data_IF_654313234331
#
_entry.id   IF_654313234331
#
_cell.length_a   1.000
_cell.length_b   1.000
_cell.length_c   1.000
_cell.angle_alpha   90.00
_cell.angle_beta   90.00
_cell.angle_gamma   90.00
#
_symmetry.space_group_name_H-M   'P 1'
#
loop_
_entity.id
_entity.type
_entity.pdbx_description
1 polymer ?
#
# COMPACT_ATOMS: atom_id res chain seq x y z
N UNK A 1 23.26 -20.71 -49.90
CA UNK A 1 23.20 -18.76 -50.21
C UNK A 1 24.64 -19.33 -48.71
N UNK A 2 25.74 -18.50 -49.33
CA UNK A 2 27.03 -18.39 -49.07
C UNK A 2 27.30 -16.94 -48.49
N UNK A 3 26.83 -16.89 -47.46
CA UNK A 3 27.41 -15.51 -46.26
C UNK A 3 28.82 -14.92 -47.14
N UNK A 4 29.26 -13.22 -47.41
CA UNK A 4 30.38 -13.23 -48.32
C UNK A 4 31.75 -13.24 -47.17
N UNK A 5 32.65 -14.37 -46.89
CA UNK A 5 33.65 -14.08 -46.79
C UNK A 5 33.97 -12.96 -45.89
N UNK A 6 34.00 -11.92 -46.49
CA UNK A 6 34.60 -10.05 -46.67
C UNK A 6 33.99 -9.97 -44.89
N UNK A 7 32.77 -9.95 -45.17
CA UNK A 7 31.89 -9.50 -44.14
C UNK A 7 31.82 -10.03 -42.93
N UNK A 8 32.35 -11.25 -43.01
CA UNK A 8 32.80 -11.90 -41.45
C UNK A 8 33.69 -11.92 -40.57
N UNK A 9 35.36 -12.00 -41.88
CA UNK A 9 36.37 -11.46 -41.30
C UNK A 9 36.63 -9.82 -40.48
N UNK A 10 35.92 -8.88 -40.92
CA UNK A 10 35.52 -7.78 -40.64
C UNK A 10 35.29 -7.74 -39.61
N UNK A 11 34.09 -8.01 -39.12
CA UNK A 11 33.35 -8.05 -37.78
C UNK A 11 34.33 -9.06 -36.90
N UNK A 12 35.01 -9.85 -37.29
CA UNK A 12 36.02 -10.83 -35.99
C UNK A 12 37.22 -10.04 -35.72
N UNK A 13 37.87 -9.33 -36.99
CA UNK A 13 39.01 -8.37 -36.60
C UNK A 13 38.48 -7.30 -35.44
N UNK A 14 37.46 -6.70 -35.32
CA UNK A 14 37.03 -5.88 -34.42
C UNK A 14 36.35 -6.27 -33.47
N UNK A 15 36.44 -7.47 -33.29
CA UNK A 15 35.91 -8.24 -31.81
C UNK A 15 37.05 -8.60 -30.89
N UNK A 16 38.31 -8.94 -31.57
CA UNK A 16 39.55 -9.48 -31.32
C UNK A 16 39.84 -7.88 -30.71
N UNK A 17 40.31 -7.05 -31.39
CA UNK A 17 40.39 -6.07 -31.51
C UNK A 17 39.61 -5.12 -30.21
N UNK A 18 38.64 -5.37 -29.95
CA UNK A 18 37.89 -4.64 -28.92
C UNK A 18 37.80 -5.75 -27.19
N UNK A 19 38.70 -6.85 -27.32
CA UNK A 19 38.94 -8.00 -26.57
C UNK A 19 40.37 -8.01 -26.03
N UNK A 20 41.18 -7.46 -27.00
CA UNK A 20 42.65 -7.24 -26.87
C UNK A 20 42.64 -5.85 -26.37
N UNK A 21 41.88 -4.76 -26.24
CA UNK A 21 41.74 -3.49 -25.93
C UNK A 21 41.40 -3.45 -24.83
N UNK A 22 40.50 -4.18 -24.42
CA UNK A 22 40.01 -4.71 -23.30
C UNK A 22 40.67 -5.15 -22.09
N UNK A 23 41.93 -6.23 -22.20
CA UNK A 23 42.64 -6.88 -21.67
C UNK A 23 43.81 -5.91 -22.24
N UNK A 24 44.23 -5.62 -22.92
CA UNK A 24 45.62 -4.84 -23.11
C UNK A 24 45.50 -3.57 -22.04
N UNK A 25 44.26 -2.35 -21.61
CA UNK A 25 43.68 -1.82 -21.38
C UNK A 25 44.28 -2.20 -19.85
N UNK A 26 43.55 -3.24 -19.46
CA UNK A 26 43.44 -3.97 -18.00
C UNK A 26 44.91 -4.29 -18.17
N UNK A 27 46.24 -4.43 -18.61
CA UNK A 27 47.18 -4.87 -18.88
C UNK A 27 48.27 -3.35 -18.42
N UNK A 28 47.85 -2.57 -19.84
CA UNK A 28 48.93 -1.46 -19.49
C UNK A 28 48.68 -0.45 -18.87
N UNK A 29 47.52 -0.38 -17.60
CA UNK A 29 47.17 0.41 -16.84
C UNK A 29 47.86 0.01 -15.29
N UNK A 30 48.53 -1.59 -15.56
CA UNK A 30 49.41 -2.17 -13.83
C UNK A 30 50.28 -2.88 -14.32
N UNK A 31 51.68 -2.11 -14.65
CA UNK A 31 52.54 -2.45 -14.21
C UNK A 31 53.24 -1.37 -13.40
N UNK A 32 52.49 -1.34 -12.48
CA UNK A 32 53.77 0.11 -11.00
C UNK A 32 55.43 -0.41 -11.64
N UNK A 33 56.49 0.18 -11.15
CA UNK A 33 57.45 0.08 -11.19
C UNK A 33 57.33 -1.28 -9.53
N UNK A 34 58.20 -2.43 -10.60
CA UNK A 34 58.30 -3.25 -9.31
C UNK A 34 58.94 -3.37 -8.15
N UNK A 35 58.21 -3.55 -7.30
CA UNK A 35 58.92 -2.63 -5.82
C UNK A 35 58.10 -4.03 -4.87
N UNK A 36 58.03 -4.47 -4.02
CA UNK A 36 57.87 -5.40 -2.74
C UNK A 36 57.23 -6.57 -3.01
N UNK A 37 58.01 -7.32 -3.46
CA UNK A 37 57.54 -9.08 -2.51
C UNK A 37 56.44 -9.91 -3.38
N UNK A 38 55.36 -9.20 -3.69
CA UNK A 38 53.90 -9.43 -4.03
C UNK A 38 53.55 -10.32 -5.38
N UNK A 39 54.92 -10.26 -6.03
CA UNK A 39 54.91 -10.18 -7.62
C UNK A 39 55.10 -11.97 -7.96
N UNK A 40 54.74 -12.87 -7.20
CA UNK A 40 55.21 -14.47 -7.59
C UNK A 40 53.83 -15.17 -6.72
N UNK A 41 52.48 -14.52 -7.58
CA UNK A 41 51.36 -15.65 -7.35
C UNK A 41 50.66 -16.30 -8.67
N UNK A 42 50.72 -17.56 -8.35
CA UNK A 42 50.56 -17.91 -9.83
C UNK A 42 49.24 -17.93 -10.56
N UNK A 43 47.86 -17.20 -9.39
CA UNK A 43 46.85 -16.99 -10.36
C UNK A 43 47.12 -15.62 -11.59
N UNK A 44 48.27 -14.78 -11.02
CA UNK A 44 48.60 -13.46 -11.88
C UNK A 44 49.43 -14.15 -13.03
N UNK A 45 49.88 -15.13 -13.36
CA UNK A 45 50.40 -15.72 -14.77
C UNK A 45 48.70 -16.40 -15.40
N UNK A 46 47.98 -16.81 -14.92
CA UNK A 46 46.86 -17.07 -16.01
C UNK A 46 45.36 -15.97 -16.01
N UNK A 47 46.18 -15.02 -15.40
CA UNK A 47 44.79 -13.66 -15.06
C UNK A 47 44.66 -13.31 -16.73
N UNK A 48 45.45 -13.10 -17.78
CA UNK A 48 44.76 -12.60 -19.10
C UNK A 48 43.97 -13.78 -19.76
N UNK A 49 44.28 -14.99 -19.50
CA UNK A 49 43.75 -16.02 -19.99
C UNK A 49 42.11 -16.08 -19.67
N UNK A 50 41.97 -16.19 -17.84
CA UNK A 50 40.68 -16.35 -17.50
C UNK A 50 40.11 -15.22 -17.48
N UNK A 51 40.69 -13.94 -17.51
CA UNK A 51 39.67 -13.00 -17.86
C UNK A 51 39.16 -12.62 -19.78
N UNK A 52 39.93 -13.01 -20.52
CA UNK A 52 39.65 -13.36 -21.61
C UNK A 52 38.67 -14.29 -22.37
N UNK A 53 38.20 -15.68 -21.27
CA UNK A 53 37.64 -16.74 -21.74
C UNK A 53 35.71 -16.50 -20.79
N UNK A 54 36.29 -15.45 -19.69
CA UNK A 54 34.65 -15.03 -19.56
C UNK A 54 34.24 -13.80 -19.74
N UNK A 55 35.45 -13.09 -20.95
CA UNK A 55 35.14 -12.12 -21.56
C UNK A 55 34.23 -12.87 -22.83
N UNK A 56 34.80 -13.94 -23.71
CA UNK A 56 34.48 -14.60 -24.37
C UNK A 56 33.07 -15.36 -24.19
N UNK A 57 32.79 -15.80 -23.09
CA UNK A 57 31.73 -16.08 -22.13
C UNK A 57 30.26 -15.33 -22.08
N UNK A 58 30.46 -14.00 -21.64
CA UNK A 58 29.85 -12.93 -21.73
C UNK A 58 29.51 -11.78 -22.69
N UNK A 59 30.22 -12.79 -24.54
CA UNK A 59 29.57 -11.99 -25.37
C UNK A 59 29.31 -13.21 -26.56
N UNK A 60 29.74 -14.28 -26.56
CA UNK A 60 29.86 -14.67 -27.31
C UNK A 60 28.26 -15.30 -28.17
N UNK A 61 27.24 -14.82 -27.33
CA UNK A 61 25.93 -15.03 -28.29
C UNK A 61 25.24 -13.50 -28.62
N UNK A 62 26.04 -12.69 -27.83
CA UNK A 62 25.35 -11.59 -29.04
C UNK A 62 26.50 -11.12 -29.98
N UNK A 63 27.91 -11.66 -29.91
CA UNK A 63 29.09 -11.10 -30.60
C UNK A 63 29.37 -12.49 -30.70
N UNK A 64 29.22 -13.76 -31.50
CA UNK A 64 30.50 -14.94 -31.51
C UNK A 64 31.71 -14.59 -32.47
N UNK A 65 32.70 -14.33 -31.78
CA UNK A 65 33.67 -14.56 -32.94
C UNK A 65 33.68 -16.07 -33.67
N UNK A 66 34.96 -15.49 -34.51
CA UNK A 66 35.24 -16.46 -35.68
C UNK A 66 36.24 -17.99 -34.74
N UNK A 67 35.77 -18.96 -34.94
CA UNK A 67 37.20 -20.15 -34.67
C UNK A 67 37.91 -20.05 -35.04
N UNK A 68 38.77 -19.32 -36.14
CA UNK A 68 40.37 -19.32 -36.12
C UNK A 68 41.01 -18.38 -34.95
N UNK A 69 40.15 -16.96 -34.88
CA UNK A 69 40.55 -15.70 -34.46
C UNK A 69 40.74 -16.24 -32.77
N UNK A 70 39.17 -17.11 -32.32
CA UNK A 70 39.61 -16.86 -31.02
C UNK A 70 40.39 -17.83 -30.81
N UNK A 71 40.35 -19.35 -31.64
CA UNK A 71 41.30 -20.49 -31.14
C UNK A 71 43.06 -19.79 -31.61
N UNK A 72 43.12 -18.53 -32.37
CA UNK A 72 44.86 -18.54 -32.29
C UNK A 72 45.03 -17.63 -30.94
N UNK A 73 43.71 -16.81 -30.61
CA UNK A 73 43.83 -15.90 -29.23
C UNK A 73 44.28 -16.54 -28.04
N UNK A 74 43.33 -18.08 -28.32
CA UNK A 74 43.58 -18.48 -26.56
C UNK A 74 45.00 -19.31 -26.73
N UNK A 75 45.44 -19.79 -28.11
CA UNK A 75 46.62 -20.86 -27.69
C UNK A 75 47.78 -19.45 -27.84
N UNK A 76 47.47 -18.50 -27.90
CA UNK A 76 48.60 -17.19 -27.73
C UNK A 76 48.38 -16.68 -26.32
N UNK A 77 48.07 -16.72 -26.12
CA UNK A 77 47.89 -16.73 -24.47
C UNK A 77 47.94 -17.88 -23.54
N UNK A 78 47.92 -18.99 -23.61
CA UNK A 78 48.42 -20.42 -23.16
C UNK A 78 49.63 -20.49 -23.65
N UNK A 79 50.42 -19.91 -24.44
CA UNK A 79 52.17 -20.02 -24.71
C UNK A 79 52.98 -18.95 -24.45
N UNK A 80 52.15 -17.71 -23.89
CA UNK A 80 52.87 -16.56 -23.35
C UNK A 80 53.02 -16.66 -21.64
N UNK A 81 51.70 -18.03 -21.12
CA UNK A 81 51.74 -18.17 -19.61
C UNK A 81 53.28 -19.36 -19.33
N UNK A 82 53.61 -19.98 -20.25
CA UNK A 82 54.84 -20.71 -20.08
C UNK A 82 56.12 -19.53 -19.94
N UNK A 83 55.92 -19.20 -21.07
CA UNK A 83 57.25 -18.17 -21.35
C UNK A 83 57.09 -16.92 -19.96
N UNK A 84 56.05 -16.57 -18.84
CA UNK A 84 56.32 -16.08 -17.87
C UNK A 84 56.28 -16.72 -16.99
N UNK A 85 55.89 -18.27 -16.49
CA UNK A 85 56.36 -19.26 -15.32
C UNK A 85 57.57 -19.40 -15.78
N UNK A 86 58.27 -19.20 -16.56
CA UNK A 86 59.71 -19.78 -16.86
C UNK A 86 60.45 -18.31 -16.47
N UNK A 87 60.31 -17.08 -16.66
CA UNK A 87 60.56 -15.87 -16.41
C UNK A 87 60.57 -15.53 -14.91
N UNK A 88 59.63 -16.05 -13.93
CA UNK A 88 59.25 -15.74 -12.95
C UNK A 88 60.17 -17.01 -11.68
N UNK A 89 60.58 -17.83 -12.82
CA UNK A 89 61.46 -18.80 -11.91
C UNK A 89 60.43 -20.39 -11.07
N UNK A 90 59.31 -20.11 -11.95
CA UNK A 90 58.04 -21.31 -11.52
C UNK A 90 58.52 -22.74 -11.73
N UNK A 91 58.56 -23.26 -10.51
CA UNK A 91 58.68 -25.08 -10.60
C UNK A 91 57.89 -24.99 -11.70
N UNK A 92 58.31 -26.46 -12.43
CA UNK A 92 57.80 -27.19 -14.04
C UNK A 92 56.56 -27.65 -13.72
N UNK A 93 56.38 -28.86 -12.37
CA UNK A 93 55.32 -29.26 -11.75
C UNK A 93 54.69 -28.14 -11.23
N UNK A 94 54.98 -27.00 -10.62
CA UNK A 94 53.93 -26.29 -9.87
C UNK A 94 53.23 -25.94 -11.13
N UNK A 95 53.64 -25.33 -12.47
CA UNK A 95 53.48 -24.94 -13.69
C UNK A 95 52.44 -26.11 -14.13
N UNK A 96 52.58 -26.82 -14.36
CA UNK A 96 51.96 -27.49 -14.97
C UNK A 96 50.47 -28.20 -14.29
N UNK A 97 50.38 -28.44 -12.98
CA UNK A 97 49.39 -28.81 -12.26
C UNK A 97 48.38 -27.70 -12.29
N UNK A 98 49.14 -26.80 -12.36
CA UNK A 98 48.07 -25.09 -12.39
C UNK A 98 47.37 -25.31 -13.61
N UNK A 99 48.29 -25.13 -14.55
CA UNK A 99 47.55 -25.59 -16.24
C UNK A 99 46.93 -26.20 -16.94
N UNK A 100 47.02 -27.21 -15.84
CA UNK A 100 45.87 -28.32 -16.45
C UNK A 100 44.73 -27.90 -15.86
N UNK A 101 44.57 -27.56 -14.59
CA UNK A 101 43.84 -26.63 -13.76
C UNK A 101 42.71 -25.74 -15.08
N UNK A 102 43.49 -24.97 -15.54
CA UNK A 102 43.27 -23.99 -16.13
C UNK A 102 42.34 -24.04 -17.52
N UNK A 103 42.66 -25.51 -17.79
CA UNK A 103 43.11 -25.68 -19.41
C UNK A 103 41.27 -26.57 -19.26
N UNK A 104 41.55 -27.05 -18.29
CA UNK A 104 40.05 -28.06 -17.88
C UNK A 104 39.10 -27.16 -18.00
N UNK A 105 39.09 -25.90 -17.18
CA UNK A 105 38.00 -25.43 -17.18
C UNK A 105 37.49 -24.35 -18.30
N UNK A 106 39.01 -23.94 -19.10
CA UNK A 106 38.65 -23.06 -20.27
C UNK A 106 37.99 -23.93 -22.09
N UNK A 107 38.10 -25.38 -21.46
CA UNK A 107 37.34 -26.59 -22.31
C UNK A 107 36.38 -26.32 -22.21
N UNK A 108 35.41 -26.96 -20.82
CA UNK A 108 34.42 -26.77 -20.21
C UNK A 108 33.47 -25.35 -20.84
N UNK A 109 33.83 -24.61 -20.83
CA UNK A 109 33.35 -23.07 -20.42
C UNK A 109 33.72 -23.11 -21.72
N UNK A 110 33.59 -23.23 -22.68
CA UNK A 110 34.33 -23.55 -24.10
C UNK A 110 32.55 -24.30 -24.63
N UNK A 111 32.98 -25.73 -24.42
CA UNK A 111 31.97 -26.94 -25.10
C UNK A 111 30.82 -26.39 -24.35
N UNK A 112 30.60 -25.64 -23.31
CA UNK A 112 28.97 -25.75 -22.37
C UNK A 112 28.69 -24.49 -22.87
N UNK A 113 29.16 -23.49 -23.53
CA UNK A 113 28.39 -22.19 -24.20
C UNK A 113 27.57 -22.22 -25.28
N UNK A 114 26.88 -21.29 -25.26
CA UNK A 114 25.96 -20.83 -26.28
C UNK A 114 26.79 -20.81 -27.67
N UNK A 115 27.92 -20.89 -27.68
CA UNK A 115 29.01 -20.28 -29.10
C UNK A 115 28.42 -21.21 -30.29
N UNK A 116 28.17 -20.98 -31.07
CA UNK A 116 27.61 -21.95 -32.43
C UNK A 116 28.82 -22.61 -32.77
N UNK A 117 30.48 -22.52 -32.90
CA UNK A 117 31.26 -23.28 -33.54
C UNK A 117 31.49 -24.07 -32.04
N UNK A 118 31.24 -24.12 -31.10
CA UNK A 118 31.64 -25.12 -29.97
C UNK A 118 32.02 -26.40 -30.15
N UNK A 119 31.14 -26.82 -31.31
CA UNK A 119 31.44 -28.64 -31.58
C UNK A 119 32.62 -28.55 -32.56
N UNK A 120 33.29 -27.53 -33.08
CA UNK A 120 34.71 -27.12 -33.73
C UNK A 120 35.85 -27.18 -32.76
N UNK A 121 35.09 -26.92 -31.67
CA UNK A 121 36.86 -26.69 -30.54
C UNK A 121 37.91 -27.65 -30.53
N UNK A 122 38.66 -27.42 -30.90
CA UNK A 122 39.55 -28.01 -30.50
C UNK A 122 40.19 -28.42 -29.34
N UNK A 123 39.80 -29.51 -28.29
CA UNK A 123 39.63 -29.53 -26.98
C UNK A 123 41.63 -29.59 -26.44
N UNK A 124 41.56 -28.20 -25.83
CA UNK A 124 43.23 -28.16 -25.06
C UNK A 124 43.79 -29.06 -24.24
N UNK A 125 42.95 -29.91 -23.77
CA UNK A 125 43.10 -30.97 -22.87
C UNK A 125 43.83 -31.65 -23.74
N UNK A 126 43.22 -32.51 -24.82
CA UNK A 126 43.15 -33.13 -25.61
C UNK A 126 44.89 -33.03 -26.78
N UNK A 127 44.78 -31.84 -26.76
CA UNK A 127 45.72 -31.34 -27.30
C UNK A 127 47.26 -31.11 -26.73
N UNK A 128 47.16 -31.15 -25.33
CA UNK A 128 48.72 -30.48 -24.24
C UNK A 128 48.63 -31.61 -23.41
N UNK A 129 47.66 -32.80 -23.13
CA UNK A 129 47.79 -33.82 -21.55
C UNK A 129 47.16 -34.66 -22.33
N UNK A 130 46.63 -35.10 -24.26
CA UNK A 130 46.62 -35.87 -24.82
C UNK A 130 45.34 -37.22 -23.51
N UNK A 131 44.45 -36.10 -22.74
CA UNK A 131 43.32 -36.69 -22.31
C UNK A 131 41.94 -36.14 -22.67
N UNK A 132 40.84 -36.92 -22.67
CA UNK A 132 39.39 -36.82 -22.46
C UNK A 132 38.91 -36.51 -21.30
N UNK A 133 39.05 -36.96 -19.95
CA UNK A 133 38.54 -37.17 -19.05
C UNK A 133 39.41 -36.18 -18.10
N UNK A 134 39.27 -34.84 -18.41
CA UNK A 134 39.86 -33.77 -17.57
C UNK A 134 38.86 -33.41 -16.07
N UNK A 135 37.49 -33.67 -16.74
CA UNK A 135 36.18 -33.40 -15.64
C UNK A 135 36.92 -34.03 -14.46
N UNK A 136 37.64 -35.50 -14.63
CA UNK A 136 37.33 -36.56 -13.26
C UNK A 136 39.06 -36.44 -12.89
N UNK A 137 39.96 -35.92 -13.80
CA UNK A 137 41.38 -35.91 -13.53
C UNK A 137 41.43 -34.58 -12.99
N UNK A 138 40.84 -33.49 -13.05
CA UNK A 138 41.07 -32.36 -12.13
C UNK A 138 40.78 -32.91 -10.74
N UNK A 139 39.72 -33.45 -10.16
CA UNK A 139 39.40 -33.92 -9.00
C UNK A 139 40.43 -34.32 -8.38
N UNK A 140 41.06 -35.40 -9.49
CA UNK A 140 41.84 -36.81 -8.91
C UNK A 140 43.33 -36.10 -8.43
N UNK A 141 43.82 -34.94 -9.25
CA UNK A 141 44.74 -33.58 -8.92
C UNK A 141 44.76 -33.08 -7.93
N UNK A 142 43.44 -32.66 -7.43
CA UNK A 142 43.20 -31.85 -6.53
C UNK A 142 43.77 -32.49 -5.17
N UNK A 143 42.89 -33.69 -4.63
CA UNK A 143 43.14 -34.65 -3.81
C UNK A 143 44.23 -35.43 -3.60
N UNK A 144 45.13 -35.28 -4.77
CA UNK A 144 46.79 -35.65 -4.37
C UNK A 144 47.67 -34.33 -3.96
N UNK A 145 46.78 -33.44 -4.14
CA UNK A 145 47.61 -31.89 -3.61
C UNK A 145 48.44 -31.89 -2.59
N UNK A 146 49.78 -32.05 -1.93
CA UNK A 146 50.63 -31.61 -0.40
C UNK A 146 49.58 -30.79 -0.09
N UNK A 147 49.72 -30.42 1.27
CA UNK A 147 48.64 -29.83 2.40
C UNK A 147 49.34 -28.48 1.80
N UNK A 148 50.91 -28.45 1.99
CA UNK A 148 51.33 -27.14 1.79
C UNK A 148 51.57 -26.55 0.71
N UNK A 149 50.60 -27.04 -0.40
CA UNK A 149 50.52 -26.51 -2.04
C UNK A 149 49.42 -25.65 -2.10
N UNK A 150 49.25 -24.40 -1.39
CA UNK A 150 47.72 -23.73 -1.00
C UNK A 150 48.03 -22.86 -2.04
N UNK A 151 49.41 -22.73 -3.43
CA UNK A 151 49.21 -21.68 -4.57
C UNK A 151 48.50 -22.00 -5.60
N UNK A 152 48.28 -23.73 -5.66
CA UNK A 152 48.24 -24.64 -6.42
C UNK A 152 46.48 -24.87 -6.22
N UNK A 153 46.42 -25.02 -4.97
CA UNK A 153 44.85 -25.00 -4.48
C UNK A 153 44.17 -24.09 -4.79
N UNK A 154 44.38 -22.99 -4.57
CA UNK A 154 44.13 -21.45 -5.21
C UNK A 154 43.37 -21.32 -6.57
N UNK A 155 44.03 -21.74 -7.65
CA UNK A 155 43.84 -21.79 -8.61
C UNK A 155 42.95 -22.67 -9.28
N UNK A 156 42.44 -23.71 -8.00
CA UNK A 156 41.46 -25.09 -8.10
C UNK A 156 40.21 -24.49 -7.67
N UNK A 157 40.61 -23.64 -6.71
CA UNK A 157 39.14 -23.02 -6.14
C UNK A 157 38.96 -21.97 -7.25
N UNK A 158 40.15 -21.34 -7.67
CA UNK A 158 39.12 -20.20 -8.72
C UNK A 158 38.22 -21.15 -9.86
N UNK A 159 39.10 -21.68 -10.82
CA UNK A 159 38.49 -22.22 -11.65
C UNK A 159 36.36 -23.29 -10.70
N UNK A 160 36.42 -23.81 -9.79
CA UNK A 160 35.74 -24.23 -9.92
C UNK A 160 34.57 -23.15 -8.97
N UNK A 161 35.07 -21.61 -8.79
CA UNK A 161 34.13 -20.62 -8.28
C UNK A 161 33.60 -19.91 -9.70
N UNK A 162 34.66 -19.60 -10.52
CA UNK A 162 34.46 -19.37 -11.83
C UNK A 162 32.89 -20.46 -12.76
N UNK A 163 32.65 -21.38 -12.13
CA UNK A 163 31.83 -22.54 -12.63
C UNK A 163 32.07 -24.05 -13.31
N UNK A 164 33.37 -24.24 -13.14
CA UNK A 164 33.80 -25.58 -13.29
C UNK A 164 33.07 -26.46 -12.55
N UNK A 165 32.82 -27.34 -13.01
CA UNK A 165 31.52 -28.44 -12.88
C UNK A 165 32.32 -30.18 -12.81
N UNK A 166 33.05 -30.28 -14.23
CA UNK A 166 33.74 -31.54 -14.17
C UNK A 166 32.76 -32.84 -14.05
N UNK A 167 33.52 -33.85 -13.21
CA UNK A 167 32.32 -35.15 -13.18
C UNK A 167 31.56 -34.54 -12.26
N UNK A 168 31.30 -33.59 -11.44
CA UNK A 168 29.98 -33.08 -10.60
C UNK A 168 29.02 -32.19 -11.86
N UNK A 169 28.72 -32.12 -12.84
CA UNK A 169 27.95 -31.23 -13.71
C UNK A 169 26.49 -32.56 -13.82
N UNK A 170 26.62 -33.60 -14.06
CA UNK A 170 25.35 -34.21 -14.00
C UNK A 170 24.84 -34.94 -12.66
N UNK A 171 23.74 -35.08 -12.28
CA UNK A 171 23.23 -35.90 -11.12
C UNK A 171 22.78 -34.75 -9.65
N UNK A 172 22.32 -35.24 -8.66
CA UNK A 172 22.49 -34.93 -6.65
C UNK A 172 24.12 -34.82 -6.27
N UNK A 173 24.69 -34.69 -7.35
CA UNK A 173 26.13 -34.55 -6.97
C UNK A 173 26.60 -33.34 -6.65
N UNK A 174 26.09 -32.06 -6.98
CA UNK A 174 25.94 -30.59 -6.97
C UNK A 174 25.69 -30.22 -5.59
N UNK A 175 25.60 -30.74 -4.47
CA UNK A 175 25.51 -30.78 -3.09
C UNK A 175 27.31 -31.22 -2.77
N UNK A 176 27.57 -32.47 -3.26
CA UNK A 176 29.23 -33.10 -2.98
C UNK A 176 30.43 -31.59 -3.09
N UNK A 177 29.68 -31.08 -4.53
CA UNK A 177 30.86 -30.02 -5.11
C UNK A 177 30.19 -28.46 -4.39
N UNK A 178 29.69 -28.24 -3.92
CA UNK A 178 29.25 -27.24 -3.13
C UNK A 178 29.85 -27.00 -1.93
N UNK A 179 30.06 -28.73 -1.07
CA UNK A 179 30.77 -28.99 0.06
C UNK A 179 31.81 -28.97 -0.32
N UNK A 180 32.66 -29.82 -0.85
CA UNK A 180 34.07 -29.23 -1.89
C UNK A 180 34.31 -27.84 -1.68
N UNK A 181 33.65 -27.09 -2.41
CA UNK A 181 34.41 -25.42 -2.37
C UNK A 181 34.01 -24.96 -0.87
N UNK A 182 33.19 -25.26 -0.18
CA UNK A 182 33.61 -25.02 1.42
C UNK A 182 34.99 -25.37 2.06
N UNK A 183 34.89 -27.10 2.06
CA UNK A 183 36.14 -27.37 2.07
C UNK A 183 37.40 -26.39 1.96
N UNK A 184 37.70 -26.41 0.90
CA UNK A 184 38.30 -25.55 0.32
C UNK A 184 38.97 -24.15 0.33
N UNK A 185 37.48 -24.03 0.41
CA UNK A 185 37.64 -22.39 0.95
C UNK A 185 38.26 -22.16 2.82
N UNK A 186 37.70 -22.66 3.66
CA UNK A 186 37.93 -22.97 4.69
C UNK A 186 39.73 -23.34 5.10
N UNK A 187 40.36 -24.06 4.43
CA UNK A 187 41.27 -24.64 4.42
C UNK A 187 42.42 -23.34 4.10
N UNK A 188 42.03 -22.72 2.93
CA UNK A 188 42.81 -21.36 2.32
C UNK A 188 43.10 -20.40 3.23
N UNK A 189 41.63 -20.60 3.90
CA UNK A 189 41.27 -19.42 4.89
C UNK A 189 42.35 -19.52 6.31
N UNK A 190 42.01 -20.68 6.48
CA UNK A 190 42.73 -20.99 7.72
C UNK A 190 44.92 -20.41 7.57
N UNK A 191 44.83 -20.49 6.28
CA UNK A 191 46.23 -20.48 6.03
C UNK A 191 46.31 -19.63 5.73
N UNK A 192 45.86 -18.52 4.70
CA UNK A 192 45.82 -16.99 4.01
C UNK A 192 45.20 -15.95 4.89
N UNK A 193 44.35 -16.17 5.90
CA UNK A 193 43.26 -14.75 6.25
C UNK A 193 42.41 -15.16 5.49
N UNK A 194 41.01 -14.32 5.54
CA UNK A 194 39.46 -14.13 4.77
C UNK A 194 40.57 -13.63 3.46
N UNK A 195 40.09 -15.06 2.47
CA UNK A 195 40.54 -14.46 1.19
C UNK A 195 39.72 -13.52 0.26
N UNK A 196 38.70 -13.19 0.93
CA UNK A 196 37.83 -12.04 0.90
C UNK A 196 38.22 -10.83 1.19
N UNK A 197 39.23 -10.76 2.26
CA UNK A 197 39.38 -9.50 2.34
C UNK A 197 40.78 -8.99 1.88
N UNK A 198 41.41 -10.06 1.46
CA UNK A 198 43.32 -10.26 1.08
C UNK A 198 43.06 -9.96 -0.60
N UNK A 199 41.83 -10.13 -1.11
CA UNK A 199 41.62 -9.36 -2.48
C UNK A 199 42.32 -7.92 -2.57
N UNK A 200 43.09 -7.54 -2.34
CA UNK A 200 43.41 -6.58 -3.86
C UNK A 200 42.95 -6.93 -4.74
N UNK A 201 42.09 -6.30 -5.12
CA UNK A 201 40.79 -6.51 -6.52
C UNK A 201 41.56 -6.89 -7.35
N UNK A 202 41.25 -7.85 -7.97
CA UNK A 202 42.64 -8.36 -8.94
C UNK A 202 42.57 -7.69 -10.24
N UNK A 203 42.03 -6.76 -10.69
CA UNK A 203 42.19 -4.88 -11.38
C UNK A 203 41.52 -4.03 -10.49
N UNK A 204 42.27 -3.68 -9.32
CA UNK A 204 41.30 -1.81 -8.92
C UNK A 204 40.98 -1.06 -9.80
N UNK A 205 41.48 -1.01 -11.09
CA UNK A 205 41.18 -0.28 -12.26
C UNK A 205 40.38 -0.43 -13.15
N UNK A 206 39.90 -1.79 -13.52
CA UNK A 206 38.58 -2.67 -14.20
C UNK A 206 37.57 -2.17 -13.37
N UNK A 207 37.93 -2.85 -12.10
CA UNK A 207 36.85 -2.16 -10.80
C UNK A 207 36.35 -1.00 -10.65
N UNK A 208 37.25 0.03 -11.24
CA UNK A 208 36.88 1.46 -11.27
C UNK A 208 36.01 1.65 -12.15
N UNK A 209 36.23 1.69 -13.62
CA UNK A 209 35.74 1.96 -15.01
C UNK A 209 34.79 1.01 -14.82
N UNK A 210 34.52 -0.24 -14.02
CA UNK A 210 32.85 -0.73 -13.90
C UNK A 210 32.32 -0.18 -12.55
N UNK A 211 33.02 -0.03 -11.88
CA UNK A 211 32.29 1.29 -10.39
C UNK A 211 33.11 2.72 -10.63
N UNK A 212 32.11 2.94 -11.84
CA UNK A 212 31.23 4.21 -11.74
C UNK A 212 30.88 4.77 -13.19
N UNK A 213 30.52 3.30 -14.19
CA UNK A 213 29.65 4.26 -14.75
C UNK A 213 28.30 4.56 -13.49
N UNK A 214 28.00 5.94 -13.47
CA UNK A 214 26.99 5.93 -11.89
C UNK A 214 25.88 5.15 -12.28
N UNK A 215 25.52 4.18 -12.14
CA UNK A 215 24.54 3.32 -11.77
C UNK A 215 23.29 4.57 -11.87
N UNK A 216 23.06 5.15 -12.89
CA UNK A 216 21.67 5.65 -12.99
C UNK A 216 21.04 5.74 -11.90
N UNK A 217 20.80 5.62 -10.74
CA UNK A 217 20.10 5.96 -9.78
C UNK A 217 18.43 5.77 -10.42
N UNK A 218 17.67 4.70 -10.16
CA UNK A 218 16.48 4.19 -10.63
C UNK A 218 15.94 5.72 -10.84
N UNK A 219 16.25 6.92 -11.25
CA UNK A 219 15.17 8.41 -11.12
C UNK A 219 14.13 8.30 -11.83
N UNK A 220 14.20 7.16 -13.10
CA UNK A 220 12.95 7.18 -14.07
C UNK A 220 12.30 5.71 -13.22
N UNK A 221 12.84 4.92 -12.00
CA UNK A 221 11.37 3.72 -11.32
C UNK A 221 10.88 4.32 -10.46
N UNK A 222 11.87 5.62 -9.75
CA UNK A 222 11.11 6.37 -8.61
C UNK A 222 10.42 7.17 -9.25
N UNK A 223 10.41 7.86 -10.25
CA UNK A 223 9.47 8.79 -10.77
C UNK A 223 8.19 8.12 -11.32
N UNK A 224 8.50 6.65 -12.14
CA UNK A 224 7.40 6.06 -12.24
C UNK A 224 6.15 5.91 -10.98
N UNK A 225 7.14 5.16 -10.35
CA UNK A 225 6.34 4.99 -8.79
C UNK A 225 5.43 5.99 -8.16
N UNK A 226 5.88 7.50 -8.18
CA UNK A 226 5.40 8.46 -7.51
C UNK A 226 4.18 8.95 -9.01
N UNK A 227 4.41 8.80 -10.18
CA UNK A 227 3.08 8.59 -11.52
C UNK A 227 2.01 7.70 -11.21
N UNK A 228 2.51 6.91 -11.03
CA UNK A 228 1.71 5.34 -10.70
C UNK A 228 0.84 5.20 -9.26
N UNK A 229 1.65 6.38 -8.08
CA UNK A 229 1.33 6.24 -7.33
C UNK A 229 -0.04 7.89 -6.93
N UNK A 230 0.20 8.79 -7.70
CA UNK A 230 -0.31 10.02 -8.07
C UNK A 230 -1.93 9.62 -8.49
N UNK A 231 -1.97 8.75 -9.75
CA UNK A 231 -3.32 8.14 -9.78
C UNK A 231 -4.25 8.26 -9.14
N UNK A 232 -4.13 6.93 -8.14
CA UNK A 232 -5.08 7.04 -7.34
C UNK A 232 -5.46 7.69 -5.58
N UNK A 233 -3.96 7.89 -5.47
CA UNK A 233 -4.79 9.57 -4.55
C UNK A 233 -5.42 10.62 -4.97
N UNK A 234 -5.32 10.77 -5.99
CA UNK A 234 -5.87 12.06 -6.60
C UNK A 234 -7.33 11.19 -6.77
N UNK A 235 -7.39 10.43 -7.36
CA UNK A 235 -9.13 9.74 -7.24
C UNK A 235 -8.93 9.83 -6.03
N UNK A 236 -8.40 9.55 -5.19
CA UNK A 236 -8.74 8.57 -3.34
C UNK A 236 -9.43 10.42 -3.04
N UNK A 237 -8.59 11.64 -3.02
CA UNK A 237 -9.10 13.11 -2.75
C UNK A 237 -9.89 13.45 -3.09
N UNK A 238 -10.22 13.17 -4.57
CA UNK A 238 -11.57 13.18 -5.68
C UNK A 238 -13.32 12.70 -4.79
N UNK A 239 -12.87 11.50 -5.19
CA UNK A 239 -13.86 10.71 -4.03
C UNK A 239 -13.95 11.41 -2.81
N UNK A 240 -13.22 11.63 -1.97
CA UNK A 240 -13.15 12.01 -0.90
C UNK A 240 -14.27 13.44 -0.26
N UNK A 241 -13.63 14.26 -1.37
CA UNK A 241 -13.89 15.57 -1.73
C UNK A 241 -15.51 15.43 -2.17
N UNK A 242 -15.79 15.03 -2.86
CA UNK A 242 -17.22 14.15 -3.68
C UNK A 242 -18.49 13.71 -2.67
N UNK A 243 -17.76 12.88 -1.95
CA UNK A 243 -18.33 12.59 -0.68
C UNK A 243 -18.48 13.71 0.61
N UNK A 244 -17.77 14.34 0.88
CA UNK A 244 -17.33 15.42 1.91
C UNK A 244 -18.46 16.74 1.32
N UNK A 245 -18.60 17.02 -0.08
CA UNK A 245 -19.74 17.80 -0.33
C UNK A 245 -21.07 17.18 -0.52
N UNK A 246 -21.48 15.83 -0.53
CA UNK A 246 -22.58 15.29 -0.45
C UNK A 246 -23.15 14.90 0.63
N UNK A 247 -22.45 14.69 1.48
CA UNK A 247 -22.56 14.56 2.99
C UNK A 247 -23.03 16.40 3.75
N UNK A 248 -21.81 16.87 3.44
CA UNK A 248 -22.19 17.99 3.80
C UNK A 248 -23.84 18.66 3.71
N UNK A 249 -24.09 18.88 2.39
CA UNK A 249 -25.26 19.10 1.80
C UNK A 249 -26.83 18.38 2.58
N UNK A 250 -26.48 16.92 2.62
CA UNK A 250 -27.01 15.99 3.86
C UNK A 250 -26.93 16.67 5.07
N UNK A 251 -26.18 16.89 5.67
CA UNK A 251 -25.97 17.71 7.08
C UNK A 251 -26.79 18.86 6.84
N UNK A 252 -26.76 19.98 6.33
CA UNK A 252 -27.02 20.88 6.49
C UNK A 252 -28.69 20.87 6.31
N UNK A 253 -28.88 19.79 5.74
CA UNK A 253 -30.97 19.55 5.42
C UNK A 253 -31.21 19.26 6.55
N UNK A 254 -30.43 18.24 7.53
CA UNK A 254 -31.11 17.69 8.82
C UNK A 254 -30.69 19.16 10.02
N UNK A 255 -29.53 19.78 9.55
CA UNK A 255 -29.19 21.01 10.82
C UNK A 255 -29.84 22.26 9.94
N UNK A 256 -31.41 21.78 9.94
CA UNK A 256 -32.12 23.40 9.60
C UNK A 256 -32.59 23.69 10.98
N UNK A 257 -31.94 25.34 10.89
CA UNK A 257 -32.01 26.06 12.56
C UNK A 257 -33.47 25.44 12.98
N UNK A 258 -32.96 25.25 14.36
CA UNK A 258 -34.15 25.32 15.80
C UNK A 258 -34.46 26.43 15.18
N UNK A 259 -36.18 26.35 15.46
CA UNK A 259 -36.87 27.95 15.35
C UNK A 259 -36.22 28.63 16.72
N UNK A 260 -35.66 29.50 16.38
CA UNK A 260 -35.07 30.40 17.98
C UNK A 260 -36.23 30.70 18.47
N UNK A 261 -36.54 29.64 19.75
CA UNK A 261 -37.48 30.30 20.71
C UNK A 261 -37.00 31.52 21.44
N UNK A 262 -38.37 32.83 21.69
CA UNK A 262 -37.74 34.09 22.53
C UNK A 262 -37.70 33.90 23.87
N UNK A 263 -36.44 34.19 24.46
CA UNK A 263 -36.20 34.17 25.97
C UNK A 263 -37.69 34.18 26.82
N UNK A 264 -38.16 34.80 26.67
CA UNK A 264 -39.75 35.13 26.83
C UNK A 264 -40.77 34.71 26.40
N UNK A 265 -40.55 33.21 25.96
CA UNK A 265 -41.80 32.93 24.97
C UNK A 265 -43.20 32.81 25.59
N UNK A 266 -43.61 32.61 26.79
CA UNK A 266 -44.78 33.23 27.66
C UNK A 266 -45.33 34.15 27.15
N UNK A 267 -44.84 35.74 26.78
CA UNK A 267 -45.22 36.64 26.98
C UNK A 267 -45.27 37.11 25.22
N UNK A 268 -44.23 36.54 24.26
CA UNK A 268 -44.27 36.62 23.19
C UNK A 268 -45.83 35.55 22.63
N UNK A 269 -45.75 34.34 23.24
CA UNK A 269 -46.88 33.35 22.70
C UNK A 269 -48.62 34.21 23.23
N UNK A 270 -48.65 34.88 24.66
CA UNK A 270 -49.85 35.54 24.99
C UNK A 270 -49.91 36.24 24.14
N UNK A 271 -48.85 37.52 23.87
CA UNK A 271 -49.43 38.56 22.32
C UNK A 271 -49.24 37.69 20.73
N UNK A 272 -49.53 36.84 20.74
CA UNK A 272 -49.55 36.71 19.04
C UNK A 272 -51.27 35.52 19.46
N UNK A 273 -51.26 34.88 20.08
CA UNK A 273 -52.56 34.20 20.59
C UNK A 273 -53.85 35.65 20.53
N UNK A 274 -53.44 36.92 21.72
CA UNK A 274 -54.00 38.09 21.65
C UNK A 274 -54.88 39.07 20.19
N UNK A 275 -53.64 38.63 19.65
CA UNK A 275 -53.56 39.03 18.15
C UNK A 275 -54.83 38.14 17.06
N UNK A 276 -54.54 36.81 17.13
CA UNK A 276 -55.23 35.81 16.80
C UNK A 276 -56.95 35.82 17.34
N UNK A 277 -57.01 36.76 18.23
CA UNK A 277 -58.22 37.06 18.90
C UNK A 277 -58.25 35.99 19.70
N UNK A 278 -57.98 35.27 20.40
CA UNK A 278 -58.05 34.34 21.14
C UNK A 278 -57.71 35.02 22.95
N UNK A 279 -58.33 34.27 23.87
CA UNK A 279 -58.28 34.84 25.08
C UNK A 279 -57.12 33.77 25.55
N UNK A 280 -55.80 34.67 25.50
CA UNK A 280 -54.70 34.04 26.66
C UNK A 280 -54.32 35.03 27.83
N UNK A 281 -54.06 34.40 29.01
CA UNK A 281 -53.18 34.49 30.03
C UNK A 281 -51.77 34.37 30.30
N UNK A 282 -50.80 34.89 30.73
CA UNK A 282 -49.41 34.27 31.35
C UNK A 282 -50.04 34.04 33.10
N UNK A 283 -50.09 32.55 33.70
CA UNK A 283 -49.95 32.47 35.03
C UNK A 283 -48.62 31.54 35.42
N UNK A 284 -48.65 31.44 36.94
CA UNK A 284 -47.52 31.19 37.45
C UNK A 284 -47.42 29.41 36.74
N UNK A 285 -48.10 28.64 36.65
CA UNK A 285 -48.65 27.67 35.95
C UNK A 285 -48.21 27.10 34.94
N UNK A 286 -48.47 28.32 33.75
CA UNK A 286 -48.17 28.26 32.33
C UNK A 286 -48.65 29.51 31.55
N UNK A 287 -49.11 29.25 30.26
CA UNK A 287 -49.97 30.41 29.63
C UNK A 287 -51.35 29.69 28.84
N UNK A 288 -52.07 30.10 30.19
CA UNK A 288 -53.58 29.56 29.91
C UNK A 288 -54.47 30.03 28.85
N UNK A 289 -54.91 29.85 27.60
CA UNK A 289 -55.91 29.87 26.62
C UNK A 289 -57.40 29.11 27.06
N UNK A 290 -58.06 30.08 26.76
CA UNK A 290 -60.02 29.82 26.79
C UNK A 290 -60.36 29.70 26.11
N UNK A 291 -61.09 28.55 25.51
CA UNK A 291 -62.17 28.43 24.24
C UNK A 291 -63.40 28.28 25.30
N UNK A 292 -63.86 29.09 24.44
CA UNK A 292 -65.54 28.93 24.98
C UNK A 292 -66.48 28.23 24.47
N UNK A 293 -67.34 27.83 24.84
CA UNK A 293 -68.50 26.73 24.94
C UNK A 293 -69.47 27.12 23.56
N UNK A 294 -69.07 27.83 22.98
CA UNK A 294 -70.13 28.71 21.60
C UNK A 294 -69.70 27.79 20.16
N UNK A 295 -68.59 26.71 20.51
CA UNK A 295 -67.71 26.16 19.31
C UNK A 295 -68.13 24.55 19.54
N UNK A 296 -68.74 24.11 20.47
CA UNK A 296 -69.14 22.92 20.47
C UNK A 296 -70.70 22.22 20.63
N UNK A 297 -71.18 21.66 19.30
CA UNK A 297 -72.65 21.16 19.45
C UNK A 297 -73.03 21.17 21.09
N UNK A 298 -74.36 21.08 21.41
CA UNK A 298 -75.17 21.04 22.40
C UNK A 298 -74.83 19.17 23.04
N UNK A 299 -74.57 18.79 24.27
CA UNK A 299 -74.14 17.57 24.63
C UNK A 299 -73.02 17.02 23.35
N UNK A 300 -72.46 17.64 22.97
CA UNK A 300 -71.03 16.99 22.25
C UNK A 300 -70.05 16.94 22.34
N UNK A 301 -68.97 16.39 22.62
CA UNK A 301 -67.48 16.53 22.16
C UNK A 301 -67.10 16.69 20.75
N UNK A 302 -67.57 16.51 19.62
CA UNK A 302 -67.12 17.19 18.27
C UNK A 302 -66.83 18.56 18.00
N UNK A 303 -65.84 18.62 17.40
CA UNK A 303 -65.21 20.19 16.69
C UNK A 303 -66.59 20.06 15.70
N UNK A 304 -66.72 21.06 15.73
CA UNK A 304 -67.01 22.50 14.37
C UNK A 304 -65.49 22.70 13.64
N UNK A 305 -65.42 22.77 12.24
CA UNK A 305 -64.62 23.52 11.57
C UNK A 305 -63.94 24.82 12.03
N UNK A 306 -65.15 25.96 12.61
CA UNK A 306 -64.15 26.95 13.37
C UNK A 306 -63.45 26.89 14.66
N UNK A 307 -63.88 25.99 15.84
CA UNK A 307 -63.22 25.43 16.71
C UNK A 307 -61.85 24.64 16.12
N UNK A 308 -61.57 24.21 15.03
CA UNK A 308 -60.47 23.16 14.49
C UNK A 308 -59.51 24.62 13.85
N UNK A 309 -60.44 25.52 12.96
CA UNK A 309 -59.22 26.67 12.95
C UNK A 309 -58.54 27.40 13.96
N UNK A 310 -59.17 28.01 15.12
CA UNK A 310 -58.58 27.89 16.01
C UNK A 310 -57.92 27.22 16.84
N UNK A 311 -58.06 25.74 17.01
CA UNK A 311 -56.91 24.86 17.47
C UNK A 311 -55.65 25.02 16.56
N UNK A 312 -56.03 24.61 15.28
CA UNK A 312 -54.59 24.92 14.22
C UNK A 312 -54.16 25.96 14.71
N UNK A 313 -54.95 27.34 14.79
CA UNK A 313 -54.11 28.11 15.06
C UNK A 313 -53.27 28.33 16.32
N UNK A 314 -53.82 28.14 17.78
CA UNK A 314 -53.18 27.80 19.08
C UNK A 314 -52.03 26.88 18.24
N UNK A 315 -52.42 25.32 18.11
CA UNK A 315 -50.96 24.84 17.83
C UNK A 315 -50.02 25.24 17.08
N UNK A 316 -50.42 25.95 15.73
CA UNK A 316 -49.16 26.89 14.99
C UNK A 316 -48.42 27.79 16.18
N UNK A 317 -48.87 28.02 16.41
CA UNK A 317 -48.09 29.65 17.63
C UNK A 317 -47.51 28.77 18.40
N UNK A 318 -48.17 27.53 19.04
CA UNK A 318 -47.47 26.59 20.17
C UNK A 318 -46.44 26.21 19.98
N UNK A 319 -46.29 25.30 18.80
CA UNK A 319 -45.41 24.92 17.47
C UNK A 319 -43.88 26.06 17.88
N UNK A 320 -44.54 27.38 17.28
CA UNK A 320 -43.38 28.04 17.33
C UNK A 320 -42.74 29.00 18.29
N UNK A 321 -43.13 29.10 19.60
CA UNK A 321 -42.73 29.99 20.29
C UNK A 321 -42.90 28.86 21.88
N UNK A 322 -43.11 27.50 21.72
CA UNK A 322 -43.16 26.39 22.80
C UNK A 322 -43.65 25.29 22.31
N UNK A 323 -42.35 24.94 21.65
CA UNK A 323 -42.96 23.40 20.66
C UNK A 323 -42.14 21.86 21.64
N UNK A 324 -41.39 22.20 22.88
CA UNK A 324 -40.70 21.66 23.60
C UNK A 324 -41.60 21.49 25.00
N UNK A 325 -42.67 22.56 25.13
CA UNK A 325 -43.71 22.86 26.60
C UNK A 325 -44.74 21.32 26.77
N UNK A 326 -44.85 20.94 27.91
CA UNK A 326 -45.96 20.50 27.72
C UNK A 326 -47.47 20.81 27.60
N UNK A 327 -48.68 20.16 27.54
CA UNK A 327 -49.80 21.18 27.41
C UNK A 327 -50.55 20.08 27.97
N UNK A 328 -51.61 21.07 28.98
CA UNK A 328 -52.60 20.41 29.73
C UNK A 328 -53.59 20.86 28.81
N UNK A 329 -55.10 20.01 28.56
CA UNK A 329 -56.20 20.46 28.42
C UNK A 329 -57.33 20.12 28.92
N UNK A 330 -57.79 21.23 30.12
CA UNK A 330 -58.72 20.98 30.79
C UNK A 330 -60.46 21.01 30.11
N UNK A 331 -61.32 20.03 30.47
CA UNK A 331 -61.90 20.39 30.09
C UNK A 331 -63.60 20.86 31.50
N UNK A 332 -64.55 21.95 30.92
CA UNK A 332 -64.93 22.20 31.94
C UNK A 332 -67.11 22.38 31.33
N UNK A 333 -67.74 21.77 32.70
CA UNK A 333 -68.70 21.63 32.20
C UNK A 333 -69.91 22.52 32.99
N UNK A 334 -70.82 23.39 32.84
CA UNK A 334 -72.02 24.10 33.96
C UNK A 334 -72.65 22.93 34.50
N UNK A 335 -72.83 23.80 35.42
CA UNK A 335 -73.82 22.83 36.05
C UNK A 335 -75.26 23.22 36.28
N UNK A 336 -76.19 22.41 35.37
CA UNK A 336 -77.87 22.66 35.43
C UNK A 336 -78.79 21.79 36.37
N UNK A 337 -79.69 22.40 36.82
CA UNK A 337 -79.94 22.00 37.74
C UNK A 337 -80.08 20.34 38.23
N UNK A 338 -80.92 19.64 37.12
CA UNK A 338 -81.06 18.44 37.10
C UNK A 338 -80.18 17.33 36.33
N UNK A 339 -78.96 17.87 36.51
CA UNK A 339 -77.82 16.76 35.56
C UNK A 339 -76.47 15.86 36.73
N UNK A 340 -76.15 14.62 36.52
CA UNK A 340 -75.50 13.88 37.47
C UNK A 340 -74.05 14.37 37.05
N UNK A 341 -73.50 15.24 38.51
CA UNK A 341 -72.11 15.49 38.03
C UNK A 341 -71.12 14.28 37.03
N UNK A 342 -71.44 12.63 37.36
CA UNK A 342 -70.70 12.21 36.62
C UNK A 342 -71.06 12.40 35.11
N UNK A 343 -71.91 12.74 34.74
CA UNK A 343 -72.40 13.08 33.51
C UNK A 343 -71.52 14.42 32.81
N UNK A 344 -71.30 15.63 33.65
CA UNK A 344 -70.46 16.24 33.58
C UNK A 344 -69.05 16.02 33.56
N UNK A 345 -68.23 15.44 34.14
CA UNK A 345 -67.36 14.26 34.35
C UNK A 345 -66.68 14.03 33.21
N UNK A 346 -67.84 13.00 32.42
CA UNK A 346 -67.51 12.34 31.01
C UNK A 346 -67.15 13.55 29.51
N UNK A 347 -68.52 14.22 29.82
CA UNK A 347 -68.79 15.11 28.77
C UNK A 347 -67.34 16.40 28.88
N UNK A 348 -67.15 17.10 29.72
CA UNK A 348 -65.98 17.58 29.43
C UNK A 348 -64.77 16.45 29.46
N UNK A 349 -64.37 15.29 30.13
CA UNK A 349 -63.47 14.73 29.69
C UNK A 349 -63.34 14.36 28.40
N UNK A 350 -64.53 13.62 27.48
CA UNK A 350 -64.60 13.16 25.53
C UNK A 350 -64.01 15.04 25.06
N UNK A 351 -64.63 16.46 25.82
CA UNK A 351 -64.03 17.28 25.16
C UNK A 351 -62.45 17.64 24.92
N UNK A 352 -62.26 17.50 26.08
CA UNK A 352 -60.42 17.62 26.59
C UNK A 352 -59.58 16.91 25.41
N UNK A 353 -60.32 15.51 25.91
CA UNK A 353 -59.74 14.20 24.46
C UNK A 353 -59.34 15.02 23.53
N UNK A 354 -60.82 15.36 22.98
CA UNK A 354 -60.88 15.70 21.44
C UNK A 354 -60.34 16.74 20.88
N UNK A 355 -59.84 17.56 21.96
CA UNK A 355 -59.25 18.97 21.76
C UNK A 355 -57.44 18.13 21.91
N UNK A 356 -57.05 17.28 22.47
CA UNK A 356 -55.72 16.36 22.87
C UNK A 356 -55.80 15.59 21.32
N UNK A 357 -56.33 14.73 20.76
CA UNK A 357 -56.11 14.30 19.76
C UNK A 357 -56.38 15.26 18.26
N UNK A 358 -56.87 16.53 18.22
CA UNK A 358 -56.30 17.61 17.60
C UNK A 358 -54.96 17.51 17.49
N UNK A 359 -54.32 18.13 18.79
CA UNK A 359 -53.07 18.34 18.87
C UNK A 359 -52.34 17.12 18.38
N UNK A 360 -52.85 16.47 18.72
CA UNK A 360 -51.75 14.98 18.30
C UNK A 360 -51.72 15.01 16.81
N UNK A 361 -52.84 14.96 16.13
CA UNK A 361 -52.98 15.13 15.14
C UNK A 361 -52.08 16.13 13.95
N UNK A 362 -52.12 16.96 14.26
CA UNK A 362 -51.58 18.21 14.03
C UNK A 362 -50.18 18.13 14.42
N UNK A 363 -49.39 17.56 14.83
CA UNK A 363 -47.81 16.76 15.61
C UNK A 363 -47.40 17.16 16.49
N UNK A 364 -48.20 17.28 17.31
CA UNK A 364 -47.53 17.12 18.93
C UNK A 364 -47.46 15.52 19.33
N UNK A 365 -46.60 15.64 20.31
CA UNK A 365 -46.21 14.26 20.23
C UNK A 365 -47.38 13.63 22.02
N UNK A 366 -47.81 12.49 21.67
CA UNK A 366 -49.69 12.46 22.39
C UNK A 366 -48.22 12.25 23.80
N UNK A 367 -47.10 12.03 24.28
CA UNK A 367 -46.89 12.22 25.51
C UNK A 367 -46.81 13.81 26.40
N UNK A 368 -46.67 14.64 25.20
CA UNK A 368 -46.70 15.94 25.76
C UNK A 368 -48.13 16.39 25.82
N UNK A 369 -48.96 16.42 25.48
CA UNK A 369 -50.22 16.16 25.50
C UNK A 369 -51.68 15.55 26.68
N UNK A 370 -52.07 15.96 27.39
CA UNK A 370 -52.82 15.43 28.85
C UNK A 370 -54.43 16.16 28.66
N UNK A 371 -55.15 15.44 28.66
CA UNK A 371 -56.56 15.64 28.96
C UNK A 371 -57.33 15.47 30.13
N UNK A 372 -58.14 16.11 30.76
CA UNK A 372 -58.82 16.08 32.12
C UNK A 372 -59.89 16.97 31.88
N UNK A 373 -61.03 16.40 32.30
CA UNK A 373 -62.11 16.27 32.60
C UNK A 373 -62.21 16.99 34.11
N UNK A 374 -62.94 18.55 34.57
CA UNK A 374 -62.85 19.06 35.52
C UNK A 374 -64.78 18.71 36.04
N UNK A 375 -65.65 18.70 35.40
CA UNK A 375 -67.03 18.26 35.48
C UNK A 375 -67.29 19.83 35.81
N UNK A 376 -68.32 20.26 36.85
CA UNK A 376 -68.65 21.64 37.23
C UNK A 376 -68.58 21.81 38.40
N UNK A 377 -67.48 21.31 39.12
CA UNK A 377 -66.42 21.83 40.43
C UNK A 377 -65.46 22.67 39.81
N UNK A 378 -65.57 23.66 38.94
CA UNK A 378 -64.15 24.48 38.57
C UNK A 378 -65.23 25.56 38.06
N UNK A 379 -66.33 26.25 38.92
CA UNK A 379 -67.08 27.09 37.94
C UNK A 379 -66.57 28.75 37.78
N UNK A 380 -66.40 29.25 37.06
CA UNK A 380 -65.37 30.49 36.44
C UNK A 380 -66.69 31.76 36.74
N UNK A 381 -68.36 31.53 36.65
CA UNK A 381 -69.55 32.25 36.58
C UNK A 381 -70.43 31.50 37.57
N UNK A 382 -71.20 32.47 38.01
CA UNK A 382 -72.64 32.29 37.96
C UNK A 382 -73.52 30.72 37.30
N UNK A 383 -73.85 29.89 37.80
CA UNK A 383 -74.57 28.88 36.70
C UNK A 383 -76.03 29.56 36.66
N UNK A 384 -77.13 30.48 37.25
CA UNK A 384 -78.11 30.39 37.54
C UNK A 384 -78.65 31.41 36.27
N UNK A 385 -77.63 31.91 35.35
CA UNK A 385 -77.99 33.08 34.13
C UNK A 385 -77.21 32.06 33.01
N UNK A 386 -78.30 32.42 31.80
CA UNK A 386 -77.54 31.28 30.37
C UNK A 386 -75.93 31.56 30.39
N UNK A 387 -75.39 33.02 30.31
CA UNK A 387 -74.10 33.92 30.05
C UNK A 387 -73.28 33.18 31.31
N UNK A 388 -74.03 32.59 32.08
CA UNK A 388 -72.81 32.15 33.48
C UNK A 388 -72.56 30.45 32.94
N UNK A 389 -73.49 30.08 32.54
CA UNK A 389 -73.47 29.02 32.19
C UNK A 389 -72.95 28.72 30.88
N UNK A 390 -72.78 29.35 30.19
CA UNK A 390 -71.88 29.61 28.65
C UNK A 390 -70.91 29.79 29.07
N UNK A 391 -70.28 30.78 29.73
CA UNK A 391 -68.79 30.69 30.72
C UNK A 391 -68.27 29.45 31.46
N UNK A 392 -69.15 28.75 31.97
CA UNK A 392 -68.79 27.69 32.80
C UNK A 392 -68.64 26.49 31.66
N UNK A 393 -69.22 26.47 30.61
CA UNK A 393 -69.10 25.44 29.31
C UNK A 393 -68.17 25.88 28.73
N UNK A 394 -66.61 25.54 28.93
CA UNK A 394 -65.47 26.14 28.28
C UNK A 394 -64.20 25.16 28.14
N UNK A 395 -63.34 25.11 27.56
CA UNK A 395 -61.94 24.08 27.61
C UNK A 395 -60.77 25.07 27.53
N UNK A 396 -59.90 24.89 28.78
CA UNK A 396 -58.69 25.70 28.76
C UNK A 396 -57.37 25.02 28.65
N UNK A 397 -56.84 25.75 27.30
CA UNK A 397 -55.46 24.90 27.29
C UNK A 397 -54.21 25.80 27.66
N UNK A 398 -53.46 24.52 28.81
CA UNK A 398 -52.37 25.20 29.53
C UNK A 398 -51.28 24.99 28.55
N UNK A 399 -50.25 25.67 28.44
CA UNK A 399 -49.03 25.13 27.85
C UNK A 399 -48.06 25.70 29.34
N UNK A 400 -47.47 24.31 30.30
CA UNK A 400 -46.54 24.44 31.26
C UNK A 400 -45.61 25.36 30.90
N UNK A 401 -44.90 25.92 32.01
CA UNK A 401 -43.80 26.60 32.23
C UNK A 401 -42.45 25.84 32.73
#
# INVERSE_FOLDING_TARGET
MSEPASASAQRSSTWLQRGVATITRMGRAGNPPVSDGSTNRLRDLFSDLMAFVIFFETTCEKQPPSLNDFREKVLALVNAQEERAKANGVAVETFRETRFAVLSWVDETVLNSNWPYRSQWQHLMLSFYRTVNAGEEFFRHLELLPSQANDIREIYYLCLSLGFQGKYAFGDDQHQLRDLKRALYKQLCGTNGDIRQTYHRLYPEAYQKVAAAPQAKPRVKLLWYATALSFPVLLFICYWFLLRHEANQLIALIQKPAIEVPADWALSLVEELRRKGLRAVDEPEGVRITLESLLFAANSAQLNPQVETKINDIVATVKRYAPERAIAVEGHASKERDLDEERNRRLSRDRAESVREAFIRLGFRSDRVMAQGFGSARPVALNDTDQGRMQNRRVEIIVVK
#
